data_IF_976260125624
#
_entry.id   IF_976260125624
#
_cell.length_a   1.000
_cell.length_b   1.000
_cell.length_c   1.000
_cell.angle_alpha   90.00
_cell.angle_beta   90.00
_cell.angle_gamma   90.00
#
_symmetry.space_group_name_H-M   'P 1'
#
loop_
_entity.id
_entity.type
_entity.pdbx_description
1 polymer ?
#
# COMPACT_ATOMS: atom_id res chain seq x y z
N UNK A 1 -32.21 -12.19 -0.23
CA UNK A 1 -31.88 -12.60 0.70
C UNK A 1 -30.22 -12.82 0.52
N UNK A 2 -30.08 -13.00 -0.53
CA UNK A 2 -27.97 -13.24 -0.29
C UNK A 2 -26.74 -11.90 -0.76
N UNK A 3 -27.47 -10.64 -1.41
CA UNK A 3 -26.99 -9.49 -1.42
C UNK A 3 -27.15 -8.77 0.09
N UNK A 4 -27.49 -8.93 1.12
CA UNK A 4 -27.62 -8.44 2.51
C UNK A 4 -26.80 -8.74 3.63
N UNK A 5 -26.62 -10.34 3.70
CA UNK A 5 -25.21 -10.85 4.05
C UNK A 5 -24.12 -10.88 3.85
N UNK A 6 -23.84 -10.43 2.46
CA UNK A 6 -22.36 -10.05 2.06
C UNK A 6 -21.87 -8.41 3.06
N UNK A 7 -22.97 -7.66 2.64
CA UNK A 7 -22.73 -6.01 3.54
C UNK A 7 -22.28 -6.26 5.16
N UNK A 8 -22.11 -7.21 5.64
CA UNK A 8 -22.27 -7.12 7.10
C UNK A 8 -20.80 -7.44 7.32
N UNK A 9 -19.82 -6.19 7.96
CA UNK A 9 -18.93 -6.36 8.29
C UNK A 9 -18.44 -8.02 9.15
N UNK A 10 -19.19 -8.05 10.37
CA UNK A 10 -19.38 -8.83 11.34
C UNK A 10 -19.79 -10.05 10.93
N UNK A 11 -18.99 -10.97 10.46
CA UNK A 11 -19.54 -12.03 10.00
C UNK A 11 -18.63 -13.48 9.78
N UNK A 12 -18.27 -14.61 10.20
CA UNK A 12 -17.41 -15.43 9.87
C UNK A 12 -17.56 -16.04 8.70
N UNK A 13 -16.13 -15.51 7.92
CA UNK A 13 -15.93 -16.32 6.82
C UNK A 13 -14.43 -16.84 6.57
N UNK A 14 -14.76 -17.67 5.37
CA UNK A 14 -13.41 -18.50 5.14
C UNK A 14 -12.56 -17.23 3.98
N UNK A 15 -11.27 -17.24 4.04
CA UNK A 15 -10.44 -16.77 3.30
C UNK A 15 -10.81 -16.08 1.72
N UNK A 16 -11.09 -17.32 1.32
CA UNK A 16 -11.70 -16.59 -0.15
C UNK A 16 -12.96 -15.42 -0.41
N UNK A 17 -14.09 -16.13 1.15
CA UNK A 17 -14.75 -15.15 0.90
C UNK A 17 -14.51 -13.79 1.20
N UNK A 18 -13.63 -13.98 2.53
CA UNK A 18 -12.66 -12.45 2.51
C UNK A 18 -12.77 -11.87 1.41
N UNK A 19 -12.08 -11.73 0.29
CA UNK A 19 -11.41 -11.39 -0.93
C UNK A 19 -12.61 -11.08 -1.67
N UNK A 20 -13.78 -12.34 -2.05
CA UNK A 20 -14.56 -11.89 -3.04
C UNK A 20 -15.51 -10.84 -2.12
N UNK A 21 -15.88 -10.98 -1.27
CA UNK A 21 -16.74 -10.14 -0.43
C UNK A 21 -16.03 -8.23 -0.31
N UNK A 22 -14.75 -8.37 -0.40
CA UNK A 22 -13.97 -7.03 -0.58
C UNK A 22 -13.79 -6.51 -1.96
N UNK A 23 -13.52 -7.77 -2.50
CA UNK A 23 -13.62 -6.70 -4.11
C UNK A 23 -15.05 -6.86 -4.48
N UNK A 24 -16.18 -6.96 -4.07
CA UNK A 24 -17.90 -6.72 -4.41
C UNK A 24 -17.59 -5.82 -3.89
N UNK A 25 -17.19 -5.34 -2.35
CA UNK A 25 -18.13 -4.31 -1.83
C UNK A 25 -17.26 -3.25 -2.18
N UNK A 26 -15.87 -3.07 -3.19
CA UNK A 26 -15.62 -2.01 -3.86
C UNK A 26 -15.88 -1.60 -5.14
N UNK A 27 -16.67 -2.64 -5.97
CA UNK A 27 -17.18 -2.50 -7.41
C UNK A 27 -18.64 -2.25 -7.20
N UNK A 28 -19.15 -2.75 -6.02
CA UNK A 28 -20.66 -2.08 -6.01
C UNK A 28 -20.79 -0.55 -5.52
N UNK A 29 -19.65 -0.02 -5.04
CA UNK A 29 -19.80 1.03 -4.71
C UNK A 29 -18.52 1.90 -5.34
N UNK A 30 -18.23 1.92 -6.51
CA UNK A 30 -16.96 2.53 -7.04
C UNK A 30 -17.29 3.47 -7.41
N UNK A 31 -18.35 4.12 -7.98
CA UNK A 31 -18.64 5.15 -7.98
C UNK A 31 -19.09 6.16 -7.14
N UNK A 32 -19.13 5.81 -6.06
CA UNK A 32 -19.29 6.61 -4.66
C UNK A 32 -17.63 6.76 -4.47
N UNK A 33 -16.96 6.11 -4.03
CA UNK A 33 -16.09 5.87 -3.38
C UNK A 33 -14.93 6.52 -4.68
N UNK A 34 -15.11 6.89 -6.09
CA UNK A 34 -14.56 7.24 -7.04
C UNK A 34 -14.77 8.70 -7.00
N UNK A 35 -16.14 9.09 -6.84
CA UNK A 35 -17.05 10.83 -6.51
C UNK A 35 -15.94 11.28 -5.63
N UNK A 36 -15.77 10.87 -4.68
CA UNK A 36 -14.81 10.97 -2.92
C UNK A 36 -14.00 11.27 -3.19
N UNK A 37 -13.40 10.47 -4.03
CA UNK A 37 -11.39 10.32 -4.28
C UNK A 37 -10.50 10.84 -4.91
N UNK A 38 -11.14 10.95 -6.06
CA UNK A 38 -10.89 10.83 -7.68
C UNK A 38 -9.47 12.84 -7.45
N UNK A 39 -10.12 14.04 -7.46
CA UNK A 39 -9.28 14.29 -7.19
C UNK A 39 -8.04 14.29 -6.04
N UNK A 40 -8.46 13.56 -5.24
CA UNK A 40 -7.30 13.52 -4.55
C UNK A 40 -6.06 12.33 -4.75
N UNK A 41 -6.65 11.62 -5.82
CA UNK A 41 -5.88 10.59 -6.50
C UNK A 41 -5.27 11.01 -6.99
N UNK A 42 -5.71 12.04 -8.11
CA UNK A 42 -5.06 12.54 -8.69
C UNK A 42 -4.20 13.45 -8.54
N UNK A 43 -3.82 14.19 -7.67
CA UNK A 43 -3.06 14.86 -7.11
C UNK A 43 -1.80 14.10 -6.67
N UNK A 44 -2.25 12.97 -5.64
CA UNK A 44 -0.82 11.84 -5.53
C UNK A 44 -0.41 11.25 -7.14
N UNK A 45 -0.92 10.48 -7.74
CA UNK A 45 -0.58 10.56 -9.51
C UNK A 45 0.02 11.55 -9.73
N UNK A 46 -0.04 12.65 -9.74
CA UNK A 46 0.74 13.91 -10.37
C UNK A 46 1.94 14.16 -9.44
N UNK A 47 2.15 14.29 -8.02
CA UNK A 47 3.12 14.42 -7.33
C UNK A 47 3.95 12.86 -7.85
N UNK A 48 3.63 11.59 -7.64
CA UNK A 48 4.07 10.34 -8.46
C UNK A 48 4.86 10.84 -9.57
N UNK A 49 4.25 11.00 -10.46
CA UNK A 49 4.88 10.69 -11.37
C UNK A 49 5.90 12.18 -12.00
N UNK A 50 5.60 13.01 -10.99
CA UNK A 50 6.67 14.39 -10.85
C UNK A 50 7.46 13.77 -10.30
N UNK A 51 8.10 13.25 -9.39
CA UNK A 51 9.06 12.46 -8.65
C UNK A 51 9.85 11.34 -9.38
N UNK A 52 9.42 11.14 -10.57
CA UNK A 52 9.95 9.69 -11.16
C UNK A 52 10.33 10.31 -12.56
N UNK A 53 9.49 11.45 -12.94
CA UNK A 53 10.46 12.32 -14.36
C UNK A 53 11.09 13.07 -13.71
N UNK A 54 11.48 13.81 -12.33
CA UNK A 54 12.61 14.18 -12.18
C UNK A 54 13.59 13.54 -11.44
N UNK A 55 13.58 12.11 -11.06
CA UNK A 55 14.37 11.24 -11.36
C UNK A 55 14.99 10.50 -12.57
N UNK A 56 14.57 10.45 -13.43
CA UNK A 56 15.05 10.59 -14.91
C UNK A 56 15.72 11.54 -15.12
N UNK A 57 15.10 13.02 -14.61
CA UNK A 57 15.96 14.22 -15.34
C UNK A 57 17.23 14.26 -14.31
N UNK A 58 17.28 14.33 -13.15
CA UNK A 58 18.38 13.89 -12.44
C UNK A 58 19.39 13.28 -12.50
N UNK A 59 19.12 11.97 -12.87
CA UNK A 59 20.30 10.96 -13.56
C UNK A 59 20.98 11.67 -14.77
N UNK A 60 20.18 12.35 -15.80
CA UNK A 60 20.62 12.58 -16.99
C UNK A 60 21.14 14.49 -16.57
N UNK A 61 21.18 14.91 -15.87
CA UNK A 61 21.62 16.37 -15.57
C UNK A 61 22.45 16.18 -14.65
N UNK A 62 22.73 15.67 -13.83
CA UNK A 62 24.01 15.48 -12.89
C UNK A 62 25.36 16.22 -13.39
N UNK A 63 25.81 16.33 -14.06
CA UNK A 63 26.25 17.19 -15.38
C UNK A 63 26.12 18.93 -15.57
N UNK A 64 24.98 19.32 -15.25
CA UNK A 64 24.93 20.44 -15.53
C UNK A 64 24.58 21.81 -14.56
N UNK A 65 23.69 21.32 -13.74
CA UNK A 65 22.88 21.73 -12.69
C UNK A 65 23.40 21.58 -11.19
N UNK A 66 23.71 22.90 -10.20
CA UNK A 66 23.84 22.87 -9.11
C UNK A 66 22.79 21.57 -8.23
N UNK A 67 23.30 20.78 -7.73
CA UNK A 67 22.37 19.89 -6.88
C UNK A 67 21.42 19.77 -6.13
N UNK A 68 22.17 20.57 -5.67
CA UNK A 68 20.94 21.62 -4.48
C UNK A 68 19.76 21.97 -4.37
N UNK A 69 19.73 22.86 -6.05
CA UNK A 69 18.09 22.56 -5.84
C UNK A 69 17.48 21.96 -6.33
N UNK A 70 17.86 20.93 -7.05
CA UNK A 70 17.00 19.14 -7.51
C UNK A 70 16.63 18.89 -6.26
N UNK A 71 17.60 18.45 -5.36
CA UNK A 71 17.23 17.83 -4.56
C UNK A 71 16.43 18.54 -3.07
N UNK A 72 15.89 19.82 -3.30
CA UNK A 72 15.36 20.66 -2.54
C UNK A 72 13.97 20.76 -3.31
N UNK A 73 14.05 20.33 -4.55
CA UNK A 73 12.51 19.83 -5.52
C UNK A 73 12.43 18.56 -4.83
N UNK A 74 12.98 18.09 -4.86
CA UNK A 74 12.46 16.56 -4.90
C UNK A 74 12.28 16.07 -3.55
N UNK A 75 12.59 16.71 -2.30
CA UNK A 75 12.22 16.41 -1.23
C UNK A 75 11.12 17.30 -0.81
N UNK A 76 10.75 18.63 -1.31
CA UNK A 76 9.08 19.10 -1.46
C UNK A 76 8.05 18.20 -1.78
N UNK A 77 8.57 17.70 -3.43
CA UNK A 77 7.61 16.52 -4.07
C UNK A 77 7.04 15.64 -3.38
N UNK A 78 8.16 14.88 -2.62
CA UNK A 78 8.15 13.67 -1.53
C UNK A 78 7.17 13.85 -0.24
N UNK A 79 7.45 15.03 0.35
CA UNK A 79 6.78 16.01 1.17
C UNK A 79 5.37 15.53 0.79
N UNK A 80 5.18 16.48 0.05
CA UNK A 80 3.57 17.16 -0.59
C UNK A 80 2.91 15.40 -0.88
N UNK A 81 3.50 14.70 -1.52
CA UNK A 81 2.89 12.92 -1.96
C UNK A 81 2.86 12.19 -0.70
N UNK A 82 3.74 12.20 0.38
CA UNK A 82 3.21 11.39 1.73
C UNK A 82 1.70 12.12 2.11
N UNK A 83 1.67 13.70 2.52
CA UNK A 83 0.75 14.65 3.20
C UNK A 83 -0.51 14.25 2.40
N UNK A 84 -0.41 14.32 0.87
CA UNK A 84 -1.95 13.61 0.45
C UNK A 84 -2.15 12.53 0.27
N UNK A 85 -1.11 11.11 0.64
CA UNK A 85 -1.51 9.80 0.86
C UNK A 85 -2.27 10.01 2.01
N UNK A 86 -1.70 10.67 3.06
CA UNK A 86 -2.24 9.95 4.56
C UNK A 86 -3.55 10.98 4.46
N UNK A 87 -4.13 11.67 3.66
CA UNK A 87 -5.24 12.55 3.65
C UNK A 87 -5.99 11.35 2.88
N UNK A 88 -5.79 10.76 1.45
CA UNK A 88 -6.49 9.84 1.08
C UNK A 88 -6.39 8.83 1.69
N UNK A 89 -5.92 8.14 2.56
CA UNK A 89 -6.16 6.73 3.50
C UNK A 89 -7.39 7.21 4.46
N UNK A 90 -7.17 8.84 5.06
CA UNK A 90 -8.05 9.14 5.88
C UNK A 90 -9.63 9.28 5.22
N UNK A 91 -9.76 9.51 4.42
CA UNK A 91 -10.83 9.37 3.56
C UNK A 91 -11.51 8.07 3.28
N UNK A 92 -10.69 6.65 2.62
CA UNK A 92 -11.00 5.57 2.40
C UNK A 92 -11.82 4.99 4.01
N UNK A 93 -10.33 5.16 5.16
CA UNK A 93 -11.07 5.15 6.32
C UNK A 93 -12.40 5.43 6.91
N UNK A 94 -12.49 6.52 6.86
CA UNK A 94 -13.80 7.10 7.46
C UNK A 94 -14.78 6.50 6.27
N UNK A 95 -14.68 6.60 4.91
CA UNK A 95 -15.72 6.11 4.67
C UNK A 95 -15.80 4.07 4.88
N UNK A 96 -15.36 4.00 5.10
CA UNK A 96 -15.28 2.38 6.11
C UNK A 96 -15.55 2.60 6.84
N UNK A 97 -15.65 3.11 8.03
CA UNK A 97 -16.09 3.72 9.28
C UNK A 97 -17.71 4.08 9.04
N UNK A 98 -17.94 4.64 8.21
CA UNK A 98 -19.38 4.42 8.06
C UNK A 98 -19.99 3.48 7.42
N UNK A 99 -19.70 2.82 6.28
CA UNK A 99 -19.82 1.26 5.80
C UNK A 99 -20.15 0.46 7.65
N UNK A 100 -18.88 0.46 8.18
CA UNK A 100 -19.59 -0.47 9.64
C UNK A 100 -20.73 0.21 9.90
N UNK A 101 -20.91 1.28 10.41
CA UNK A 101 -21.92 2.10 11.15
C UNK A 101 -23.52 1.75 10.59
N UNK A 102 -23.16 2.10 9.39
CA UNK A 102 -24.71 2.21 8.24
C UNK A 102 -25.43 0.87 7.32
N UNK A 103 -24.08 0.06 7.23
CA UNK A 103 -24.02 -0.63 6.52
C UNK A 103 -23.99 -0.26 4.57
N UNK A 104 -23.73 0.86 4.16
CA UNK A 104 -24.01 1.21 3.18
C UNK A 104 -22.91 2.61 3.43
N UNK A 105 -22.44 2.71 2.06
CA UNK A 105 -21.69 4.43 1.16
C UNK A 105 -22.53 5.14 0.94
N UNK A 106 -22.47 5.99 1.90
CA UNK A 106 -22.76 7.09 1.53
C UNK A 106 -21.58 8.27 0.53
N UNK A 107 -22.42 9.11 0.10
CA UNK A 107 -21.24 10.13 -0.74
C UNK A 107 -21.12 10.98 0.15
N UNK A 108 -19.90 11.30 -0.01
CA UNK A 108 -19.26 11.96 1.45
C UNK A 108 -18.84 13.23 0.74
N UNK A 109 -19.96 14.23 1.64
CA UNK A 109 -19.90 16.04 2.06
C UNK A 109 -17.78 15.92 2.39
N UNK A 110 -17.16 16.68 1.59
CA UNK A 110 -15.80 17.29 1.91
C UNK A 110 -16.58 18.12 3.33
N UNK A 111 -17.04 18.61 2.86
CA UNK A 111 -17.45 19.88 4.52
C UNK A 111 -18.21 19.16 5.49
N UNK A 112 -18.99 18.72 5.69
CA UNK A 112 -19.68 17.91 6.39
C UNK A 112 -18.68 16.50 7.34
N UNK A 113 -17.70 16.10 6.28
CA UNK A 113 -16.55 14.63 6.82
C UNK A 113 -15.48 15.15 7.24
N UNK A 114 -15.03 16.66 7.02
CA UNK A 114 -13.55 17.40 7.38
C UNK A 114 -12.57 16.96 8.60
N UNK A 115 -13.82 17.07 9.43
CA UNK A 115 -13.50 17.02 11.09
C UNK A 115 -13.09 14.87 11.02
N UNK A 116 -13.77 14.42 10.54
CA UNK A 116 -13.46 13.13 10.60
C UNK A 116 -12.12 12.07 9.51
N UNK A 117 -11.83 12.92 8.34
CA UNK A 117 -11.16 13.08 7.21
C UNK A 117 -9.79 13.25 8.08
N UNK A 118 -9.68 14.64 9.02
CA UNK A 118 -8.66 14.96 9.48
C UNK A 118 -8.26 14.17 10.50
N UNK A 119 -9.23 13.33 10.92
CA UNK A 119 -8.93 12.36 12.68
C UNK A 119 -8.17 11.35 11.79
N UNK A 120 -8.97 10.29 10.59
CA UNK A 120 -8.18 9.53 10.39
C UNK A 120 -7.05 9.23 9.46
N UNK A 121 -6.55 10.91 8.97
CA UNK A 121 -5.25 10.79 8.11
C UNK A 121 -4.48 11.61 9.50
N UNK A 122 -4.86 12.02 10.59
CA UNK A 122 -3.44 11.72 11.88
C UNK A 122 -3.58 10.80 12.09
N UNK A 123 -4.25 9.43 12.38
CA UNK A 123 -4.42 8.46 12.92
C UNK A 123 -3.47 7.46 12.23
N UNK A 124 -3.68 7.74 10.34
CA UNK A 124 -2.44 7.08 9.33
C UNK A 124 -1.26 7.52 9.56
N UNK A 125 -1.03 8.98 9.75
CA UNK A 125 0.10 9.32 9.99
C UNK A 125 1.12 8.72 11.12
N UNK A 126 0.43 8.74 12.12
CA UNK A 126 1.03 7.54 13.75
C UNK A 126 0.80 6.71 13.45
N UNK A 127 0.59 5.10 12.49
CA UNK A 127 0.50 4.01 11.86
C UNK A 127 1.44 4.22 11.20
N UNK A 128 2.00 5.00 10.14
CA UNK A 128 3.39 5.42 9.42
C UNK A 128 4.18 5.30 10.40
N UNK A 129 4.29 6.25 11.39
CA UNK A 129 5.53 6.15 12.08
C UNK A 129 5.52 5.13 12.65
N UNK A 130 4.91 4.48 13.32
CA UNK A 130 5.18 3.31 14.08
C UNK A 130 5.82 1.72 13.08
N UNK A 131 4.98 1.77 12.01
CA UNK A 131 5.81 1.32 10.83
C UNK A 131 6.85 1.51 10.65
N UNK A 132 7.26 2.34 10.11
CA UNK A 132 8.93 2.91 10.12
C UNK A 132 9.56 2.57 10.93
N UNK A 133 9.48 2.73 12.65
CA UNK A 133 9.91 2.29 13.83
C UNK A 133 10.37 1.14 13.78
N UNK A 134 9.15 -0.33 13.48
CA UNK A 134 8.93 -1.61 13.69
C UNK A 134 10.31 -2.26 12.49
N UNK A 135 10.17 -1.74 11.55
CA UNK A 135 10.61 -2.42 10.09
C UNK A 135 12.14 -1.79 9.56
N UNK A 136 12.21 -0.53 9.82
CA UNK A 136 13.47 0.01 9.44
C UNK A 136 14.79 -0.51 9.70
N UNK A 137 14.37 -1.59 10.98
CA UNK A 137 16.02 -1.95 11.28
C UNK A 137 16.19 -3.32 10.11
N UNK A 138 14.71 -3.97 10.01
CA UNK A 138 14.89 -5.41 9.19
C UNK A 138 15.06 -4.67 7.60
N UNK A 139 14.37 -3.72 7.47
CA UNK A 139 14.95 -3.46 5.92
C UNK A 139 16.35 -2.84 5.57
N UNK A 140 16.99 -2.16 6.54
CA UNK A 140 18.38 -2.12 6.82
C UNK A 140 19.01 -3.17 6.61
N UNK A 141 18.84 -4.36 7.94
CA UNK A 141 19.50 -5.65 7.70
C UNK A 141 19.03 -6.20 6.20
N UNK A 142 18.28 -6.04 5.83
CA UNK A 142 17.75 -6.80 3.99
C UNK A 142 18.72 -6.11 3.39
N UNK A 143 18.57 -4.48 2.89
CA UNK A 143 19.26 -4.13 2.35
C UNK A 143 21.15 -4.42 2.57
N UNK A 144 21.70 -4.32 3.77
CA UNK A 144 22.87 -4.63 4.03
C UNK A 144 23.49 -6.14 3.14
N UNK A 145 22.64 -6.57 3.15
CA UNK A 145 23.12 -8.44 3.08
C UNK A 145 22.72 -8.39 1.50
N UNK A 146 21.90 -7.82 0.63
CA UNK A 146 21.98 -7.68 -0.30
C UNK A 146 23.02 -6.49 -0.98
N UNK A 147 23.43 -5.55 -0.86
CA UNK A 147 24.61 -4.59 -1.26
C UNK A 147 25.85 -5.25 -1.17
N UNK A 148 26.13 -6.64 0.35
CA UNK A 148 27.11 -7.17 0.16
C UNK A 148 27.56 -8.22 -1.30
N UNK A 149 26.43 -8.14 -2.00
CA UNK A 149 26.47 -9.49 -2.83
C UNK A 149 26.50 -8.52 -4.76
N UNK A 150 26.51 -7.03 -4.86
CA UNK A 150 26.76 -7.06 -5.65
C UNK A 150 28.09 -7.29 -6.45
N UNK A 151 29.25 -7.04 -5.51
CA UNK A 151 30.81 -7.23 -5.60
C UNK A 151 30.90 -8.51 -6.13
N UNK A 152 29.83 -9.42 -5.47
CA UNK A 152 30.32 -11.10 -5.65
C UNK A 152 29.74 -11.51 -6.73
N UNK A 153 30.92 -13.15 -7.01
CA UNK A 153 30.67 -13.29 -8.60
C UNK A 153 29.71 -14.68 -8.06
N UNK A 154 28.97 -15.44 -8.89
CA UNK A 154 27.92 -16.66 -8.47
C UNK A 154 29.02 -17.72 -8.11
N UNK A 155 30.28 -18.01 -8.13
CA UNK A 155 31.16 -18.41 -7.79
C UNK A 155 31.50 -18.74 -6.36
N UNK A 156 31.09 -17.80 -6.18
CA UNK A 156 32.24 -17.44 -4.49
C UNK A 156 30.55 -17.97 -3.21
N UNK A 157 31.45 -18.41 -2.33
CA UNK A 157 30.37 -19.08 -1.32
C UNK A 157 29.94 -17.79 -0.69
N UNK A 158 30.99 -16.85 -0.64
CA UNK A 158 30.06 -15.17 0.29
C UNK A 158 28.68 -15.04 -0.37
N UNK A 159 28.42 -15.40 -1.38
CA UNK A 159 27.50 -14.71 -2.08
C UNK A 159 26.23 -15.75 -1.23
N UNK A 160 26.37 -17.20 -1.57
CA UNK A 160 25.20 -17.79 -1.34
C UNK A 160 25.14 -17.18 0.41
N UNK A 161 26.27 -16.94 1.35
CA UNK A 161 25.55 -16.78 2.25
C UNK A 161 25.03 -15.69 2.73
N UNK A 162 25.20 -14.59 2.28
CA UNK A 162 24.69 -13.28 1.88
C UNK A 162 23.37 -13.89 1.51
N UNK A 163 23.29 -14.33 0.60
CA UNK A 163 21.75 -14.89 -0.32
C UNK A 163 20.76 -15.33 0.67
N UNK A 164 21.18 -16.14 1.66
CA UNK A 164 20.64 -16.83 2.56
C UNK A 164 19.81 -15.92 3.51
N UNK A 165 21.22 -15.40 4.13
CA UNK A 165 21.06 -14.16 5.22
C UNK A 165 19.72 -12.81 4.41
N UNK A 166 19.79 -12.76 3.25
CA UNK A 166 18.82 -11.70 2.75
C UNK A 166 17.38 -12.65 2.84
N UNK A 167 17.44 -14.07 2.26
CA UNK A 167 16.30 -14.26 2.43
C UNK A 167 15.64 -14.27 3.91
N UNK A 168 16.36 -14.93 4.34
CA UNK A 168 15.59 -15.39 6.43
C UNK A 168 15.45 -13.84 6.95
N UNK A 169 16.26 -12.46 6.59
CA UNK A 169 15.72 -11.32 6.79
C UNK A 169 14.02 -11.10 6.67
N UNK A 170 13.93 -11.28 4.86
CA UNK A 170 12.78 -11.04 3.99
C UNK A 170 11.76 -12.28 4.59
N UNK A 171 12.02 -13.37 5.08
CA UNK A 171 11.03 -13.78 5.46
C UNK A 171 10.63 -13.35 7.44
N UNK A 172 11.90 -12.96 7.89
CA UNK A 172 11.49 -12.62 9.28
C UNK A 172 10.05 -11.27 9.27
N UNK A 173 10.42 -10.68 7.98
CA UNK A 173 10.14 -8.99 7.94
C UNK A 173 8.38 -9.51 7.85
N UNK A 174 8.43 -10.72 6.90
CA UNK A 174 6.80 -11.15 6.51
C UNK A 174 6.03 -11.76 7.74
N UNK A 175 6.70 -12.37 8.46
CA UNK A 175 6.62 -13.19 9.53
C UNK A 175 5.80 -12.04 10.64
N UNK A 176 6.47 -10.84 11.29
CA UNK A 176 6.09 -9.63 11.90
C UNK A 176 5.02 -8.66 11.41
N UNK A 177 4.99 -8.84 9.84
CA UNK A 177 4.12 -7.57 9.04
C UNK A 177 3.10 -8.14 9.30
N UNK A 178 2.15 -9.47 8.85
CA UNK A 178 1.58 -9.78 8.75
C UNK A 178 0.35 -9.54 9.62
N UNK A 179 0.74 -9.84 11.29
CA UNK A 179 0.45 -9.61 12.41
C UNK A 179 -0.03 -7.99 12.76
N UNK A 180 0.73 -6.98 12.01
CA UNK A 180 0.43 -5.60 11.97
C UNK A 180 -0.23 -5.13 10.79
N UNK A 181 -0.58 -6.32 10.04
CA UNK A 181 -1.73 -5.55 9.34
C UNK A 181 -3.16 -5.26 9.63
N UNK A 182 -3.42 -6.75 10.54
CA UNK A 182 -4.30 -6.76 11.39
C UNK A 182 -4.38 -5.61 11.86
N UNK A 183 -3.65 -5.36 13.06
CA UNK A 183 -3.21 -4.26 13.79
C UNK A 183 -3.93 -2.90 13.55
N UNK A 184 -3.23 -2.86 12.05
CA UNK A 184 -3.60 -1.63 11.36
C UNK A 184 -5.18 -1.53 10.85
N UNK A 185 -5.94 -2.31 10.63
CA UNK A 185 -6.82 -1.94 10.19
C UNK A 185 -7.27 -1.92 11.85
N UNK A 186 -7.86 -3.08 12.54
CA UNK A 186 -8.15 -2.63 14.08
C UNK A 186 -8.01 -1.28 14.48
N UNK A 187 -6.89 -0.64 14.74
CA UNK A 187 -6.53 0.53 14.93
C UNK A 187 -7.33 1.49 14.43
N UNK A 188 -7.25 1.65 12.71
CA UNK A 188 -8.64 2.83 12.06
C UNK A 188 -9.86 2.28 12.40
N UNK A 189 -10.30 1.11 12.75
CA UNK A 189 -11.87 1.11 12.41
C UNK A 189 -12.41 0.71 13.86
N UNK A 190 -11.48 1.00 15.16
CA UNK A 190 -11.96 1.19 16.64
C UNK A 190 -11.68 2.76 16.90
N UNK A 191 -12.85 3.28 17.12
CA UNK A 191 -12.57 4.82 17.34
C UNK A 191 -12.23 4.96 19.17
N UNK A 192 -12.19 3.97 19.94
CA UNK A 192 -11.83 4.56 21.34
C UNK A 192 -10.69 3.71 21.86
N UNK A 193 -10.05 3.55 20.87
CA UNK A 193 -8.92 2.40 21.73
C UNK A 193 -7.76 3.43 21.72
N UNK A 194 -6.79 3.04 22.99
CA UNK A 194 -5.56 3.93 23.30
C UNK A 194 -4.35 3.00 22.17
N UNK A 195 -3.63 3.95 21.86
CA UNK A 195 -2.34 3.64 20.50
C UNK A 195 -2.28 2.07 21.12
N UNK A 196 -1.36 2.32 22.23
CA UNK A 196 -0.90 1.29 23.22
C UNK A 196 -1.12 -0.15 23.47
N UNK A 197 -2.44 -0.04 24.06
CA UNK A 197 -3.29 -0.98 24.34
C UNK A 197 -3.73 -1.55 23.16
N UNK A 198 -3.72 -1.38 21.81
CA UNK A 198 -4.58 -1.66 20.69
C UNK A 198 -3.12 -2.60 20.34
N UNK A 199 -2.08 -1.61 20.46
CA UNK A 199 -0.79 -2.50 19.63
C UNK A 199 -0.48 -3.85 20.31
N UNK A 200 -0.23 -3.79 21.50
CA UNK A 200 0.10 -5.04 22.64
C UNK A 200 -0.72 -6.52 21.88
N UNK A 201 -2.61 -6.32 22.88
CA UNK A 201 -3.65 -6.89 22.17
C UNK A 201 -3.93 -7.21 21.01
N UNK A 202 -3.87 -6.21 20.18
CA UNK A 202 -4.43 -6.89 18.64
C UNK A 202 -3.20 -7.27 17.83
N UNK A 203 -2.00 -6.75 18.60
CA UNK A 203 -0.53 -7.97 17.29
C UNK A 203 -0.75 -9.60 18.40
N UNK A 204 -1.01 -9.72 19.45
CA UNK A 204 -1.21 -11.07 19.35
C UNK A 204 -2.63 -11.60 19.41
N UNK A 205 -3.27 -11.03 18.48
CA UNK A 205 -4.61 -11.64 18.44
C UNK A 205 -4.38 -11.88 16.52
N UNK A 206 -3.41 -10.53 15.98
CA UNK A 206 -3.17 -11.24 14.50
C UNK A 206 -2.35 -12.22 14.74
N UNK A 207 -1.40 -12.34 15.45
CA UNK A 207 -0.42 -13.75 15.58
C UNK A 207 -1.18 -15.35 15.44
N UNK A 208 -2.46 -14.93 16.47
CA UNK A 208 -3.10 -16.06 16.58
C UNK A 208 -4.15 -16.66 15.69
N UNK A 209 -4.34 -15.61 14.75
CA UNK A 209 -5.07 -15.77 13.45
C UNK A 209 -3.71 -15.75 12.05
N UNK A 210 -2.75 -15.66 12.28
CA UNK A 210 -1.46 -15.66 11.47
C UNK A 210 -1.57 -16.33 9.58
N UNK A 211 -2.29 -17.62 9.97
CA UNK A 211 -2.49 -18.54 9.16
C UNK A 211 -3.64 -17.89 7.63
N UNK A 212 -4.69 -17.49 8.52
CA UNK A 212 -5.93 -17.12 8.07
C UNK A 212 -5.73 -15.39 7.12
N UNK A 213 -5.06 -15.13 8.11
CA UNK A 213 -4.51 -13.07 7.98
C UNK A 213 -3.28 -13.46 6.28
N UNK A 214 -2.49 -14.27 6.46
CA UNK A 214 -1.62 -14.57 5.49
C UNK A 214 -2.50 -15.14 4.22
N UNK A 215 -3.41 -16.00 4.53
CA UNK A 215 -4.07 -16.23 2.96
C UNK A 215 -4.84 -14.94 2.56
N UNK A 216 -5.53 -14.58 2.99
CA UNK A 216 -6.37 -13.09 2.67
C UNK A 216 -5.73 -12.18 2.05
N UNK A 217 -4.53 -11.97 2.80
CA UNK A 217 -3.07 -10.32 2.20
C UNK A 217 -2.73 -11.10 1.16
N UNK A 218 -1.73 -12.76 0.78
CA UNK A 218 -1.70 -13.00 -0.04
C UNK A 218 -2.52 -13.65 -1.55
N UNK A 219 -3.85 -13.96 -1.26
CA UNK A 219 -4.81 -13.77 -2.07
C UNK A 219 -4.91 -12.48 -2.96
N UNK A 220 -5.37 -11.52 -1.69
CA UNK A 220 -5.55 -10.28 -2.08
C UNK A 220 -4.53 -9.33 -2.83
N UNK A 221 -2.91 -9.51 -2.37
CA UNK A 221 -2.12 -9.06 -2.55
C UNK A 221 -1.63 -9.90 -4.54
N UNK A 222 -1.63 -10.88 -4.55
CA UNK A 222 -1.85 -11.75 -6.03
C UNK A 222 -2.99 -11.02 -7.51
N UNK A 223 -4.11 -11.25 -6.89
CA UNK A 223 -4.79 -10.41 -7.77
C UNK A 223 -4.59 -8.93 -7.72
N UNK A 224 -4.09 -8.44 -7.26
CA UNK A 224 -4.13 -6.56 -6.81
C UNK A 224 -2.19 -6.78 -7.61
N UNK A 225 -1.74 -7.53 -8.11
CA UNK A 225 -0.21 -7.18 -8.22
C UNK A 225 -0.54 -7.83 -10.28
N UNK A 226 -1.27 -8.54 -9.99
CA UNK A 226 -1.43 -8.99 -11.33
C UNK A 226 -2.19 -7.98 -12.11
N UNK A 227 -3.39 -6.94 -11.38
CA UNK A 227 -3.73 -5.79 -12.22
C UNK A 227 -2.95 -4.54 -12.52
N UNK A 228 -2.09 -4.86 -11.38
CA UNK A 228 -0.76 -3.40 -11.67
C UNK A 228 -0.01 -3.91 -12.21
N UNK A 229 0.33 -5.04 -12.49
CA UNK A 229 1.37 -5.51 -13.38
C UNK A 229 0.77 -4.67 -15.10
N UNK A 230 -0.44 -5.74 -15.52
CA UNK A 230 -1.24 -5.02 -16.48
C UNK A 230 -1.11 -3.53 -16.59
N UNK A 231 -1.42 -3.06 -15.73
CA UNK A 231 -1.70 -1.51 -15.95
C UNK A 231 -0.58 -1.04 -16.57
N UNK A 232 0.57 -1.14 -15.31
CA UNK A 232 2.00 -0.88 -15.61
C UNK A 232 2.38 -1.18 -16.86
N UNK A 233 2.00 -2.26 -17.68
CA UNK A 233 2.68 -2.54 -18.98
C UNK A 233 3.53 -1.29 -19.65
N UNK A 234 2.80 -0.37 -20.40
CA UNK A 234 3.03 1.10 -21.13
C UNK A 234 3.88 1.74 -20.66
N UNK A 235 4.38 1.85 -19.12
CA UNK A 235 5.25 2.82 -18.21
C UNK A 235 6.75 1.52 -18.42
N UNK A 236 6.45 -0.15 -18.48
CA UNK A 236 7.96 -0.37 -18.38
C UNK A 236 8.20 -0.16 -20.11
N UNK A 237 7.23 -0.39 -21.24
CA UNK A 237 7.57 0.19 -21.92
C UNK A 237 8.60 1.41 -22.15
N UNK A 238 8.16 2.60 -21.50
CA UNK A 238 9.06 3.29 -21.70
C UNK A 238 10.06 3.74 -21.23
N UNK A 239 10.38 3.26 -19.95
CA UNK A 239 11.83 2.97 -19.21
C UNK A 239 12.48 2.19 -20.09
N UNK A 240 11.79 0.96 -20.62
CA UNK A 240 12.93 0.42 -22.08
C UNK A 240 13.50 1.11 -22.63
N UNK A 241 13.06 2.11 -23.51
CA UNK A 241 13.19 2.94 -24.65
C UNK A 241 14.08 4.20 -23.90
N UNK A 242 14.27 4.21 -22.42
CA UNK A 242 14.99 5.21 -22.20
C UNK A 242 16.40 4.67 -21.92
N UNK A 243 16.46 3.40 -21.15
CA UNK A 243 17.37 2.56 -21.11
C UNK A 243 18.39 2.49 -22.20
N UNK A 244 17.64 1.33 -23.16
CA UNK A 244 18.28 1.71 -24.81
C UNK A 244 19.04 2.90 -25.13
N UNK A 245 18.48 3.84 -25.18
CA UNK A 245 18.60 5.13 -25.77
C UNK A 245 20.08 5.96 -25.14
N UNK A 246 19.59 5.58 -23.40
CA UNK A 246 21.19 6.23 -22.75
C UNK A 246 22.50 4.97 -23.40
N UNK A 247 21.75 3.82 -23.52
CA UNK A 247 23.42 2.88 -23.85
C UNK A 247 23.73 3.50 -24.96
N UNK A 248 22.85 3.31 -26.23
CA UNK A 248 23.32 4.02 -27.62
C UNK A 248 24.11 5.36 -27.47
N UNK A 249 24.07 6.49 -26.55
CA UNK A 249 24.09 7.76 -26.77
C UNK A 249 25.79 7.22 -26.05
N UNK A 250 25.83 6.54 -24.83
CA UNK A 250 27.54 6.18 -24.33
C UNK A 250 28.44 5.47 -25.40
N UNK A 251 27.58 4.32 -26.07
CA UNK A 251 28.10 4.01 -27.43
C UNK A 251 28.34 4.99 -28.71
N UNK A 252 27.96 6.24 -28.59
CA UNK A 252 28.46 7.09 -29.57
C UNK A 252 27.53 7.42 -30.37
N UNK A 253 25.91 6.63 -30.33
CA UNK A 253 24.63 7.14 -30.83
C UNK A 253 24.08 8.60 -30.57
N UNK A 254 24.35 9.66 -31.66
CA UNK A 254 24.32 11.18 -31.36
C UNK A 254 22.21 11.17 -31.37
N UNK A 255 21.80 10.06 -31.53
CA UNK A 255 20.62 10.24 -32.02
C UNK A 255 19.08 9.77 -30.73
N UNK A 256 19.99 10.20 -29.79
CA UNK A 256 18.85 10.72 -28.20
C UNK A 256 17.53 10.36 -28.07
N UNK A 257 16.81 10.98 -27.27
CA UNK A 257 15.03 10.65 -27.14
C UNK A 257 14.90 12.04 -27.45
N UNK A 258 13.91 12.15 -27.76
CA UNK A 258 13.56 13.67 -28.29
C UNK A 258 13.09 14.12 -27.16
N UNK A 259 13.39 16.07 -27.59
CA UNK A 259 12.99 17.31 -25.99
C UNK A 259 11.96 16.40 -24.84
N UNK A 260 11.04 16.15 -25.94
CA UNK A 260 9.66 16.22 -25.56
C UNK A 260 9.30 14.69 -24.47
N UNK A 261 10.34 13.81 -25.00
CA UNK A 261 10.00 12.66 -24.27
C UNK A 261 9.68 12.43 -22.37
N UNK A 262 10.57 13.29 -21.87
CA UNK A 262 9.93 14.07 -20.43
C UNK A 262 8.84 14.01 -20.23
N UNK A 263 8.20 14.57 -20.89
CA UNK A 263 6.69 14.97 -21.26
C UNK A 263 5.85 14.15 -20.97
N UNK A 264 6.14 13.37 -22.13
CA UNK A 264 5.78 11.84 -22.32
C UNK A 264 5.39 11.10 -21.19
N UNK A 265 6.79 10.64 -20.70
CA UNK A 265 6.90 9.98 -19.43
C UNK A 265 6.08 10.63 -18.28
N UNK A 266 5.86 11.56 -18.05
CA UNK A 266 4.91 12.24 -16.80
C UNK A 266 3.97 12.43 -17.05
N UNK A 267 2.93 12.26 -18.45
CA UNK A 267 1.62 12.33 -18.84
C UNK A 267 1.62 10.26 -18.71
N UNK A 268 2.14 9.94 -19.00
CA UNK A 268 1.66 8.76 -19.24
C UNK A 268 1.92 7.90 -17.66
N UNK A 269 2.89 8.14 -17.08
CA UNK A 269 3.17 8.03 -15.58
C UNK A 269 1.66 8.25 -14.90
N UNK A 270 1.59 9.27 -15.12
CA UNK A 270 -0.01 10.01 -14.47
C UNK A 270 -0.56 9.38 -14.81
N UNK A 271 -1.56 9.00 -15.29
CA UNK A 271 -2.23 8.21 -16.22
C UNK A 271 -2.44 6.62 -15.35
N UNK A 272 -1.19 6.22 -15.49
CA UNK A 272 -1.02 4.43 -15.43
C UNK A 272 -1.03 4.79 -13.47
N UNK A 273 -0.13 6.00 -13.10
CA UNK A 273 0.01 5.82 -11.89
C UNK A 273 -1.61 5.83 -10.75
N UNK A 274 -2.54 6.65 -11.94
CA UNK A 274 -3.90 7.32 -11.37
C UNK A 274 -4.54 5.88 -11.20
N UNK A 275 -4.53 4.82 -12.25
CA UNK A 275 -5.16 3.84 -12.18
C UNK A 275 -4.85 2.83 -11.17
N UNK A 276 -3.69 2.60 -10.85
CA UNK A 276 -2.42 1.80 -10.12
C UNK A 276 -3.39 2.34 -8.52
N UNK A 277 -3.29 3.24 -8.29
CA UNK A 277 -4.13 3.72 -7.02
C UNK A 277 -5.11 3.43 -6.77
N UNK A 278 -6.40 3.22 -7.20
CA UNK A 278 -7.74 2.41 -7.26
C UNK A 278 -6.97 1.42 -7.38
N UNK A 279 -6.26 0.44 -7.87
CA UNK A 279 -6.15 -1.06 -7.96
C UNK A 279 -5.70 -1.23 -6.03
N UNK A 280 -4.81 -0.71 -6.24
CA UNK A 280 -3.85 -0.44 -4.65
C UNK A 280 -5.31 0.07 -3.33
N UNK A 281 -6.17 0.66 -3.68
CA UNK A 281 -7.49 1.30 -2.83
C UNK A 281 -7.97 -0.09 -2.66
N UNK A 282 -8.69 -1.07 -3.64
CA UNK A 282 -9.31 -2.17 -3.73
C UNK A 282 -8.52 -3.04 -2.63
N UNK A 283 -7.77 -3.28 -2.36
CA UNK A 283 -6.52 -4.30 -1.79
C UNK A 283 -7.00 -4.00 -0.47
N UNK A 284 -7.45 -2.75 -0.07
CA UNK A 284 -7.59 -2.44 1.62
C UNK A 284 -8.86 -3.44 2.00
N UNK A 285 -9.97 -3.75 0.95
CA UNK A 285 -11.00 -4.00 1.28
C UNK A 285 -11.32 -5.22 1.57
N UNK A 286 -10.70 -6.33 0.90
CA UNK A 286 -10.37 -7.73 1.83
C UNK A 286 -10.06 -7.73 2.62
N UNK A 287 -8.91 -6.57 3.12
CA UNK A 287 -8.32 -6.19 4.53
C UNK A 287 -9.06 -6.18 5.63
N UNK A 288 -10.05 -5.40 5.08
CA UNK A 288 -11.30 -4.71 5.58
C UNK A 288 -12.34 -6.13 6.16
N UNK A 289 -12.57 -7.08 5.72
CA UNK A 289 -13.57 -7.96 5.64
C UNK A 289 -12.65 -9.19 6.73
N UNK A 290 -11.27 -9.31 6.51
CA UNK A 290 -10.50 -9.98 6.96
C UNK A 290 -10.37 -9.70 9.06
N UNK A 291 -10.68 -8.32 8.91
CA UNK A 291 -10.42 -7.59 10.16
C UNK A 291 -12.10 -8.00 10.86
N UNK A 292 -13.13 -7.66 10.44
CA UNK A 292 -14.44 -8.32 10.66
C UNK A 292 -14.22 -9.79 11.10
N UNK A 293 -13.98 -10.82 9.94
CA UNK A 293 -14.23 -12.24 10.25
C UNK A 293 -13.46 -12.59 11.42
N UNK A 294 -12.05 -12.00 12.03
CA UNK A 294 -11.22 -12.40 13.11
C UNK A 294 -12.01 -12.17 14.37
N UNK A 295 -12.56 -10.90 14.47
CA UNK A 295 -13.17 -10.24 15.46
C UNK A 295 -14.70 -11.18 15.89
N UNK A 296 -15.57 -11.60 14.78
CA UNK A 296 -16.30 -12.38 14.61
C UNK A 296 -16.43 -13.24 15.51
N UNK A 297 -15.11 -14.89 14.55
CA UNK A 297 -14.52 -15.82 15.04
C UNK A 297 -14.00 -15.49 16.99
N UNK A 298 -13.55 -14.77 17.55
CA UNK A 298 -13.41 -14.60 18.32
C UNK A 298 -14.26 -14.19 19.80
N UNK A 299 -15.51 -13.91 18.96
CA UNK A 299 -16.77 -13.81 19.65
C UNK A 299 -17.15 -15.10 20.09
N UNK A 300 -17.51 -15.74 18.75
CA UNK A 300 -17.74 -17.19 18.32
C UNK A 300 -17.08 -18.39 19.64
N UNK A 301 -15.65 -18.09 19.57
CA UNK A 301 -15.02 -18.70 20.33
C UNK A 301 -15.38 -18.41 22.08
N UNK A 302 -15.30 -17.59 22.31
CA UNK A 302 -15.71 -17.20 23.95
C UNK A 302 -17.15 -18.10 24.25
N UNK A 303 -17.98 -17.47 23.61
CA UNK A 303 -19.63 -17.70 23.85
C UNK A 303 -19.39 -19.30 23.81
N UNK A 304 -18.46 -19.92 22.84
CA UNK A 304 -18.23 -21.42 23.05
C UNK A 304 -17.98 -22.23 24.28
N UNK A 305 -17.00 -21.16 24.69
CA UNK A 305 -16.28 -22.00 26.01
C UNK A 305 -17.35 -21.76 27.39
N UNK A 306 -17.99 -20.76 27.14
CA UNK A 306 -18.56 -19.97 28.19
C UNK A 306 -19.90 -21.29 28.29
N UNK A 307 -20.24 -21.71 27.13
CA UNK A 307 -21.26 -22.55 27.08
C UNK A 307 -21.38 -23.89 27.39
N UNK A 308 -19.70 -24.80 27.43
CA UNK A 308 -19.39 -25.88 28.15
C UNK A 308 -19.28 -26.05 28.99
N UNK A 309 -18.66 -24.48 29.62
CA UNK A 309 -18.48 -24.37 31.48
C UNK A 309 -20.21 -24.27 32.40
N UNK A 310 -21.37 -24.42 31.62
CA UNK A 310 -22.33 -24.54 32.13
C UNK A 310 -23.08 -26.24 31.70
#
# INVERSE_FOLDING_TARGET
MKKEDNCLLYKSRSYSACVKAGYNLFTDNFRKLFSSTWILVLIVSLLKSAIEASGFSLIATIRHIEPVHMIVIYTILVLLEIVSSFILFGIIFYLSQQHKQTGTYSRCSLQGAYKGIVHFSIRSSKLFVWTILLYTPIVIATCFFAIRMIPLQFSDPAMHKYLILSILSFILFLIFYLPFVFLMVKYMIEDKSHSWSVITKGYKDGISHWGFSFAVIFLSWLITAIAVLIINMPELVIHQANIISQNGVLEGDPSGLPNYFGILVFIVSSIITFMAQYAGIAFLFPIYYMYGSIETQKIEKVDFENNIEQ
#
